data_IF_394393974507
#
_entry.id   IF_394393974507
#
_cell.length_a   1.000
_cell.length_b   1.000
_cell.length_c   1.000
_cell.angle_alpha   90.00
_cell.angle_beta   90.00
_cell.angle_gamma   90.00
#
_symmetry.space_group_name_H-M   'P 1'
#
loop_
_entity.id
_entity.type
_entity.pdbx_description
1 polymer ?
#
# COMPACT_ATOMS: atom_id res chain seq x y z
N UNK A 1 -6.36 -5.39 -11.08
CA UNK A 1 -6.31 -5.78 -9.55
C UNK A 1 -5.35 -6.77 -8.91
N UNK A 2 -5.03 -6.65 -8.97
CA UNK A 2 -3.58 -8.37 -8.24
C UNK A 2 -4.18 -8.16 -6.53
N UNK A 3 -4.17 -9.59 -6.48
CA UNK A 3 -4.51 -10.13 -4.90
C UNK A 3 -3.76 -9.32 -4.03
N UNK A 4 -2.63 -9.18 -4.30
CA UNK A 4 -1.82 -8.51 -3.70
C UNK A 4 -1.69 -7.36 -3.19
N UNK A 5 -2.15 -6.66 -4.55
CA UNK A 5 -2.43 -4.69 -4.26
C UNK A 5 -3.52 -4.74 -3.25
N UNK A 6 -4.76 -5.92 -3.13
CA UNK A 6 -5.84 -5.54 -2.20
C UNK A 6 -5.29 -6.09 -0.78
N UNK A 7 -4.53 -6.94 -0.65
CA UNK A 7 -4.15 -7.57 0.30
C UNK A 7 -3.09 -6.20 1.24
N UNK A 8 -2.20 -5.59 0.56
CA UNK A 8 -1.35 -4.52 0.84
C UNK A 8 -2.53 -3.58 1.26
N UNK A 9 -3.73 -2.82 0.70
CA UNK A 9 -4.53 -2.11 0.83
C UNK A 9 -5.79 -2.36 2.20
N UNK A 10 -6.09 -3.69 2.34
CA UNK A 10 -6.38 -3.86 3.24
C UNK A 10 -5.37 -3.64 4.87
N UNK A 11 -4.07 -3.95 4.28
CA UNK A 11 -3.08 -3.99 5.85
C UNK A 11 -2.83 -2.27 6.01
N UNK A 12 -2.90 -1.61 4.88
CA UNK A 12 -2.64 -0.22 5.30
C UNK A 12 -4.39 0.54 6.21
N UNK A 13 -5.20 -0.02 5.69
CA UNK A 13 -6.34 0.56 6.30
C UNK A 13 -6.48 -0.17 7.64
N UNK A 14 -6.23 -0.95 7.80
CA UNK A 14 -6.66 -1.85 9.10
C UNK A 14 -4.96 -1.07 10.15
N UNK A 15 -3.91 -1.06 10.03
CA UNK A 15 -3.14 -0.10 10.43
C UNK A 15 -3.71 1.59 10.22
N UNK A 16 -4.16 2.03 9.72
CA UNK A 16 -4.22 3.30 9.96
C UNK A 16 -6.22 3.85 10.90
N UNK A 17 -6.12 2.50 11.04
CA UNK A 17 -7.68 2.14 12.17
C UNK A 17 -7.09 2.13 13.46
N UNK A 18 -5.76 1.24 13.76
CA UNK A 18 -5.22 1.10 14.59
C UNK A 18 -4.38 2.44 15.25
N UNK A 19 -4.03 3.01 14.39
CA UNK A 19 -3.61 4.77 14.72
C UNK A 19 -4.17 5.18 16.06
N UNK A 20 -3.32 5.50 16.85
CA UNK A 20 -3.66 6.26 18.86
C UNK A 20 -3.56 7.57 17.95
N UNK A 21 -4.70 8.63 18.33
CA UNK A 21 -4.90 9.74 17.75
C UNK A 21 -3.92 11.03 18.27
N UNK A 22 -3.09 10.91 19.24
CA UNK A 22 -2.39 11.47 20.25
C UNK A 22 -0.69 11.26 20.59
N UNK A 23 -0.61 9.50 19.68
CA UNK A 23 0.72 9.04 19.92
C UNK A 23 0.70 8.28 19.24
N UNK A 24 0.92 8.53 17.99
CA UNK A 24 1.51 7.46 17.02
C UNK A 24 2.79 7.12 16.59
N UNK A 25 3.20 6.08 17.21
CA UNK A 25 4.75 5.50 17.43
C UNK A 25 5.11 5.30 15.62
N UNK A 26 6.38 5.97 15.94
CA UNK A 26 7.14 6.36 14.74
C UNK A 26 7.34 4.83 14.16
N UNK A 27 7.92 3.71 14.43
CA UNK A 27 7.65 2.28 14.06
C UNK A 27 5.83 1.99 13.51
N UNK A 28 4.74 2.30 13.62
CA UNK A 28 3.44 2.49 12.83
C UNK A 28 3.82 3.37 11.88
N UNK A 29 4.33 4.44 11.73
CA UNK A 29 4.47 5.36 10.50
C UNK A 29 4.89 4.57 9.51
N UNK A 30 6.73 4.18 9.66
CA UNK A 30 7.87 3.81 9.24
C UNK A 30 7.17 2.36 8.41
N UNK A 31 5.96 1.69 9.02
CA UNK A 31 5.72 0.28 8.73
C UNK A 31 4.32 0.83 7.67
N UNK A 32 3.61 2.31 8.05
CA UNK A 32 2.52 2.65 6.67
C UNK A 32 3.44 2.93 5.69
N UNK A 33 4.00 3.90 5.52
CA UNK A 33 5.29 4.56 4.91
C UNK A 33 5.54 3.39 3.63
N UNK A 34 6.15 2.37 4.42
CA UNK A 34 7.07 1.10 4.07
C UNK A 34 5.75 -0.26 3.00
N UNK A 35 4.41 0.28 3.27
CA UNK A 35 3.04 -0.53 3.02
C UNK A 35 2.89 0.32 1.84
N UNK A 36 2.94 1.69 1.82
CA UNK A 36 2.28 2.65 0.93
C UNK A 36 3.44 2.52 -0.28
N UNK A 37 4.72 2.59 0.22
CA UNK A 37 5.75 2.26 -0.99
C UNK A 37 5.54 1.45 -2.19
N UNK A 38 5.20 -0.05 -1.30
CA UNK A 38 4.87 -1.21 -2.30
C UNK A 38 3.79 -1.12 -2.86
N UNK A 39 2.71 -0.52 -1.87
CA UNK A 39 1.85 -0.33 -3.02
C UNK A 39 1.79 0.25 -4.16
N UNK A 40 2.17 1.65 -3.79
CA UNK A 40 2.53 2.35 -5.40
C UNK A 40 3.29 1.74 -6.41
N UNK A 41 4.33 1.14 -5.50
CA UNK A 41 5.08 -0.33 -7.21
C UNK A 41 4.46 -0.81 -7.46
N UNK A 42 3.91 -1.70 -7.24
CA UNK A 42 3.26 -3.01 -7.34
C UNK A 42 1.78 -2.08 -8.49
N UNK A 43 1.40 -0.92 -8.09
CA UNK A 43 0.19 -0.19 -8.84
C UNK A 43 1.01 0.46 -10.23
N UNK A 44 2.05 0.64 -10.52
CA UNK A 44 3.46 1.29 -11.19
C UNK A 44 3.21 -0.04 -12.09
N UNK A 45 3.62 -0.84 -11.53
CA UNK A 45 4.09 -2.10 -12.52
C UNK A 45 2.44 -2.66 -13.45
N UNK A 46 1.35 -2.59 -12.50
CA UNK A 46 0.66 -3.12 -12.73
C UNK A 46 0.11 -2.37 -14.29
N UNK A 47 0.39 -1.14 -13.62
CA UNK A 47 -0.38 -0.19 -14.97
C UNK A 47 0.76 0.00 -16.34
N UNK A 48 2.06 -0.48 -15.78
CA UNK A 48 2.97 -0.84 -16.95
C UNK A 48 2.84 -1.71 -17.75
N UNK A 49 2.36 -2.89 -16.85
CA UNK A 49 1.52 -4.17 -17.53
C UNK A 49 0.78 -4.46 -18.54
N UNK A 50 0.11 -3.68 -18.30
CA UNK A 50 -1.93 -3.09 -18.80
C UNK A 50 -1.77 -2.09 -20.06
N UNK A 51 -0.53 -1.12 -19.85
CA UNK A 51 0.11 -0.32 -20.91
C UNK A 51 0.76 -1.16 -21.88
N UNK A 52 1.28 -2.18 -22.09
CA UNK A 52 2.56 -2.80 -22.82
C UNK A 52 1.41 -3.79 -23.49
N UNK A 53 0.58 -4.35 -22.84
CA UNK A 53 -0.42 -5.70 -23.88
C UNK A 53 -1.48 -4.50 -24.50
N UNK A 54 -1.29 -3.27 -24.56
CA UNK A 54 -2.24 -2.57 -25.42
C UNK A 54 -1.75 -1.70 -26.57
N UNK A 55 -0.55 -2.79 -27.60
CA UNK A 55 0.32 -2.07 -28.11
C UNK A 55 0.66 -2.97 -29.18
#
# INVERSE_FOLDING_TARGET
>A
MSEEIKTLQQKIADLKNRLPAHSVKPVMIAELEELEAELSRLQREEQNSSKLKRI
#
